data_IF_836308893517
#
_entry.id   IF_836308893517
#
_cell.length_a   1.000
_cell.length_b   1.000
_cell.length_c   1.000
_cell.angle_alpha   90.00
_cell.angle_beta   90.00
_cell.angle_gamma   90.00
#
_symmetry.space_group_name_H-M   'P 1'
#
loop_
_entity.id
_entity.type
_entity.pdbx_description
1 polymer ?
#
# COMPACT_ATOMS: atom_id res chain seq x y z
N UNK A 1 29.78 11.75 -2.76
CA UNK A 1 30.01 10.56 -3.32
C UNK A 1 29.19 9.53 -2.31
N UNK A 2 27.93 9.67 -2.75
CA UNK A 2 26.71 8.41 -2.26
C UNK A 2 25.52 7.94 -3.15
N UNK A 3 26.24 7.99 -4.79
CA UNK A 3 25.07 7.57 -5.92
C UNK A 3 25.21 5.97 -6.11
N UNK A 4 24.31 5.37 -6.46
CA UNK A 4 24.26 3.89 -6.72
C UNK A 4 24.02 2.53 -5.86
N UNK A 5 23.82 3.36 -4.78
CA UNK A 5 22.92 1.35 -4.04
C UNK A 5 21.94 1.34 -4.29
N UNK A 6 21.25 2.17 -5.22
CA UNK A 6 19.24 1.53 -5.80
C UNK A 6 19.58 1.09 -7.23
N UNK A 7 20.36 1.58 -8.16
CA UNK A 7 21.01 1.40 -9.44
C UNK A 7 20.76 -0.58 -9.75
N UNK A 8 21.53 -1.07 -8.88
CA UNK A 8 21.87 -2.41 -9.19
C UNK A 8 19.96 -2.95 -9.21
N UNK A 9 19.48 -3.14 -7.93
CA UNK A 9 18.70 -3.65 -7.63
C UNK A 9 16.92 -3.13 -8.54
N UNK A 10 17.45 -2.27 -9.24
CA UNK A 10 16.45 -1.11 -10.37
C UNK A 10 17.06 -2.41 -11.72
N UNK A 11 18.33 -2.57 -11.94
CA UNK A 11 18.48 -3.29 -13.10
C UNK A 11 18.44 -4.88 -13.26
N UNK A 12 18.12 -5.41 -11.75
CA UNK A 12 18.49 -6.51 -11.57
C UNK A 12 16.45 -7.19 -11.54
N UNK A 13 15.29 -6.07 -11.36
CA UNK A 13 14.15 -6.06 -11.80
C UNK A 13 14.01 -5.93 -13.09
N UNK A 14 14.63 -5.10 -14.16
CA UNK A 14 14.29 -4.78 -15.34
C UNK A 14 14.63 -6.41 -16.08
N UNK A 15 15.83 -6.72 -15.79
CA UNK A 15 16.35 -8.01 -16.44
C UNK A 15 15.37 -9.30 -16.10
N UNK A 16 14.84 -9.88 -14.81
CA UNK A 16 14.10 -10.29 -14.37
C UNK A 16 12.75 -10.23 -15.18
N UNK A 17 12.43 -8.95 -15.87
CA UNK A 17 11.06 -8.74 -16.28
C UNK A 17 11.09 -9.41 -18.06
N UNK A 18 12.28 -8.72 -18.36
CA UNK A 18 12.77 -9.29 -19.90
C UNK A 18 13.20 -10.31 -20.18
N UNK A 19 13.00 -11.48 -19.12
CA UNK A 19 13.47 -12.53 -19.35
C UNK A 19 12.06 -13.48 -19.48
N UNK A 20 11.08 -13.31 -18.51
CA UNK A 20 9.99 -13.37 -18.44
C UNK A 20 9.31 -13.22 -19.88
N UNK A 21 9.55 -12.06 -20.32
CA UNK A 21 8.72 -11.94 -22.02
C UNK A 21 9.20 -12.88 -22.76
N UNK A 22 10.58 -13.33 -23.12
CA UNK A 22 11.17 -14.23 -23.82
C UNK A 22 10.87 -16.21 -23.46
N UNK A 23 10.31 -16.15 -22.40
CA UNK A 23 9.37 -17.35 -22.14
C UNK A 23 8.35 -17.39 -22.54
N UNK A 24 7.77 -16.71 -23.08
CA UNK A 24 5.83 -16.67 -23.59
C UNK A 24 5.80 -16.53 -25.27
N UNK A 25 7.30 -16.86 -25.90
CA UNK A 25 7.66 -16.61 -27.69
C UNK A 25 8.00 -17.80 -28.17
N UNK A 26 8.33 -19.25 -28.09
CA UNK A 26 8.97 -20.00 -28.13
C UNK A 26 7.72 -21.21 -28.41
N UNK A 27 7.39 -21.74 -29.86
CA UNK A 27 7.13 -23.05 -30.40
C UNK A 27 5.62 -22.98 -31.60
N UNK A 28 5.83 -23.89 -32.19
CA UNK A 28 6.32 -24.05 -33.58
C UNK A 28 5.30 -24.19 -34.75
N UNK A 29 5.66 -23.77 -36.30
CA UNK A 29 4.93 -24.00 -36.96
C UNK A 29 5.25 -25.45 -37.74
N UNK A 30 3.62 -25.71 -38.33
CA UNK A 30 3.06 -26.55 -39.16
C UNK A 30 1.71 -26.39 -39.78
N UNK A 31 1.58 -26.07 -41.13
CA UNK A 31 0.43 -26.48 -42.17
C UNK A 31 -1.28 -26.66 -41.82
N UNK A 32 -2.19 -25.73 -42.33
CA UNK A 32 -2.96 -25.82 -43.06
C UNK A 32 -4.04 -26.18 -43.12
N UNK A 33 -4.84 -25.06 -43.61
CA UNK A 33 -6.48 -24.70 -44.01
C UNK A 33 -7.72 -25.61 -44.25
N UNK A 34 -9.16 -25.20 -44.50
CA UNK A 34 -9.47 -24.06 -43.97
C UNK A 34 -11.24 -24.59 -43.58
N UNK A 35 -11.74 -23.12 -43.03
CA UNK A 35 -13.65 -22.55 -43.43
C UNK A 35 -14.18 -21.70 -42.26
N UNK A 36 -14.49 -20.68 -42.58
CA UNK A 36 -15.40 -20.31 -42.55
C UNK A 36 -15.66 -19.52 -40.50
N UNK A 37 -15.58 -17.94 -40.99
CA UNK A 37 -16.92 -16.55 -40.24
C UNK A 37 -17.27 -17.02 -39.17
N UNK A 38 -17.17 -15.87 -38.01
CA UNK A 38 -17.19 -15.03 -38.06
C UNK A 38 -16.33 -14.29 -36.71
N UNK A 39 -16.34 -12.91 -36.77
CA UNK A 39 -15.89 -11.87 -35.72
C UNK A 39 -16.69 -11.82 -34.42
N UNK A 40 -16.13 -11.59 -33.28
CA UNK A 40 -16.52 -11.10 -32.40
C UNK A 40 -15.23 -10.91 -31.74
N UNK A 41 -14.49 -9.60 -31.89
CA UNK A 41 -13.36 -9.20 -31.39
C UNK A 41 -12.83 -9.42 -30.09
N UNK A 42 -12.61 -9.93 -29.31
CA UNK A 42 -12.53 -9.86 -27.85
C UNK A 42 -11.01 -8.64 -28.35
N UNK A 43 -11.40 -7.81 -27.79
CA UNK A 43 -10.57 -6.31 -26.97
C UNK A 43 -9.61 -7.40 -26.57
N UNK A 44 -8.67 -8.30 -26.57
CA UNK A 44 -7.58 -8.45 -25.35
C UNK A 44 -7.08 -6.53 -25.13
N UNK A 45 -7.71 -5.88 -24.70
CA UNK A 45 -6.90 -5.00 -23.75
C UNK A 45 -6.01 -5.76 -23.03
N UNK A 46 -5.16 -5.39 -23.71
CA UNK A 46 -3.47 -5.51 -23.20
C UNK A 46 -3.68 -4.44 -22.35
N UNK A 47 -3.47 -4.50 -20.82
CA UNK A 47 -3.55 -3.37 -19.92
C UNK A 47 -1.86 -3.56 -19.93
N UNK A 48 -1.34 -2.19 -20.64
CA UNK A 48 -0.13 -2.04 -20.42
C UNK A 48 -0.27 -1.00 -19.23
N UNK A 49 -0.05 -2.24 -17.86
CA UNK A 49 0.34 -1.51 -16.39
C UNK A 49 1.21 -0.36 -16.90
N UNK A 50 1.24 0.54 -17.41
CA UNK A 50 2.62 1.94 -17.61
C UNK A 50 2.36 2.17 -16.35
N UNK A 51 3.46 2.51 -15.53
CA UNK A 51 3.25 3.72 -14.29
C UNK A 51 4.86 4.43 -14.94
N UNK A 52 3.97 5.54 -14.31
CA UNK A 52 4.82 6.89 -14.62
C UNK A 52 5.67 7.30 -12.95
N UNK A 53 6.56 6.78 -12.54
CA UNK A 53 6.95 7.53 -11.91
C UNK A 53 7.80 8.96 -11.74
N UNK A 54 6.97 9.47 -11.23
CA UNK A 54 7.43 11.23 -11.01
C UNK A 54 7.76 11.28 -9.53
N UNK A 55 9.32 11.75 -9.95
CA UNK A 55 10.30 11.95 -9.07
C UNK A 55 10.05 13.40 -8.69
N UNK A 56 9.52 13.98 -7.16
CA UNK A 56 8.98 14.95 -7.08
C UNK A 56 10.76 15.92 -6.65
N UNK A 57 11.62 16.40 -7.74
CA UNK A 57 12.53 17.12 -7.00
C UNK A 57 12.79 18.37 -6.92
N UNK A 58 11.38 18.87 -7.85
CA UNK A 58 11.67 20.53 -7.50
C UNK A 58 10.64 21.00 -6.42
N UNK A 59 11.12 21.96 -5.64
CA UNK A 59 10.37 22.59 -4.67
C UNK A 59 9.08 23.66 -5.28
N UNK A 60 9.18 23.71 -6.88
CA UNK A 60 7.97 24.40 -6.91
C UNK A 60 6.73 23.38 -7.11
N UNK A 61 7.05 22.13 -7.40
CA UNK A 61 5.37 21.18 -7.36
C UNK A 61 5.48 20.66 -6.02
N UNK A 62 6.21 21.22 -4.84
CA UNK A 62 6.30 20.41 -3.61
C UNK A 62 5.15 21.26 -2.72
N UNK A 63 4.20 21.91 -2.82
CA UNK A 63 3.54 23.03 -2.60
C UNK A 63 2.58 22.34 -1.72
N UNK A 64 2.47 22.02 -0.42
CA UNK A 64 1.42 21.26 0.27
C UNK A 64 1.59 19.55 0.05
N UNK A 65 2.84 18.76 -0.11
CA UNK A 65 2.92 17.79 -0.39
C UNK A 65 4.80 17.24 0.16
N UNK A 66 5.11 17.96 1.55
CA UNK A 66 6.07 17.75 2.07
C UNK A 66 5.76 17.58 3.70
N UNK A 67 6.87 16.81 3.84
CA UNK A 67 6.50 15.65 5.16
C UNK A 67 7.56 16.12 6.14
N UNK A 68 6.99 16.38 7.49
CA UNK A 68 8.48 17.13 8.48
C UNK A 68 8.51 15.57 9.06
N UNK A 69 9.58 14.94 9.20
CA UNK A 69 9.95 14.02 10.24
C UNK A 69 10.54 14.42 11.48
N UNK A 70 9.91 14.63 12.61
CA UNK A 70 10.26 14.72 13.86
C UNK A 70 11.18 13.75 14.47
N UNK A 71 12.39 14.40 15.48
CA UNK A 71 13.44 13.50 16.03
C UNK A 71 13.13 12.34 16.81
N UNK A 72 11.68 12.69 17.79
CA UNK A 72 11.03 11.73 18.35
C UNK A 72 10.89 10.48 17.69
N UNK A 73 10.31 10.43 16.82
CA UNK A 73 9.76 9.12 16.07
C UNK A 73 10.66 8.40 15.78
N UNK A 74 11.73 9.03 15.56
CA UNK A 74 13.21 7.67 15.34
C UNK A 74 13.25 6.67 16.45
N UNK A 75 13.12 6.67 17.63
CA UNK A 75 13.11 5.65 18.40
C UNK A 75 11.85 4.83 18.38
N UNK A 76 10.65 4.78 17.97
CA UNK A 76 9.73 4.06 17.64
C UNK A 76 9.41 3.74 16.40
N UNK A 77 9.65 4.41 15.31
CA UNK A 77 9.84 4.38 13.57
C UNK A 77 10.34 4.95 13.04
N UNK A 78 11.82 5.06 12.19
CA UNK A 78 12.44 5.75 12.05
C UNK A 78 12.30 6.21 10.40
N UNK A 79 12.00 5.24 9.45
CA UNK A 79 11.61 5.42 8.46
C UNK A 79 10.39 5.71 7.90
N UNK A 80 9.99 6.41 7.16
CA UNK A 80 8.73 6.72 5.95
C UNK A 80 8.86 6.88 4.73
N UNK A 81 8.18 6.01 3.97
CA UNK A 81 8.18 6.41 2.82
C UNK A 81 6.81 6.92 2.05
N UNK A 82 6.89 7.64 1.06
CA UNK A 82 5.28 7.89 0.45
C UNK A 82 5.33 8.22 -0.80
N UNK A 83 4.26 7.70 -1.01
CA UNK A 83 4.08 8.15 -3.01
C UNK A 83 2.84 8.42 -3.16
N UNK A 84 2.59 9.21 -4.12
CA UNK A 84 1.14 9.17 -4.96
C UNK A 84 1.07 8.45 -6.04
N UNK A 85 -0.37 8.00 -6.47
CA UNK A 85 -0.91 7.22 -6.92
C UNK A 85 -2.01 7.94 -7.76
N UNK A 86 -1.63 8.58 -8.76
CA UNK A 86 -2.95 9.26 -9.21
C UNK A 86 -3.64 8.22 -10.26
N UNK A 87 -5.49 8.71 -10.93
CA UNK A 87 -5.43 8.08 -11.76
C UNK A 87 -6.18 6.88 -11.26
N UNK A 88 -6.09 6.52 -10.13
CA UNK A 88 -7.17 4.80 -9.69
C UNK A 88 -8.11 5.24 -9.32
N UNK A 89 -8.86 4.36 -10.15
CA UNK A 89 -10.36 3.71 -9.84
C UNK A 89 -10.57 3.01 -8.51
N UNK A 90 -11.37 3.55 -7.77
CA UNK A 90 -11.63 2.66 -6.88
C UNK A 90 -13.50 2.74 -6.67
N UNK A 91 -13.79 3.87 -7.25
CA UNK A 91 -15.05 4.15 -6.97
C UNK A 91 -16.17 3.06 -7.86
N UNK A 92 -15.61 2.20 -9.06
CA UNK A 92 -15.78 1.05 -9.70
C UNK A 92 -16.32 -0.14 -8.34
N UNK A 93 -17.38 -0.77 -8.26
CA UNK A 93 -17.45 -1.62 -7.33
C UNK A 93 -16.55 -2.88 -7.16
N UNK A 94 -16.09 -3.22 -5.96
CA UNK A 94 -15.23 -4.10 -5.93
C UNK A 94 -14.14 -3.80 -5.90
N UNK A 95 -13.89 -2.79 -6.79
CA UNK A 95 -12.54 -1.77 -7.02
C UNK A 95 -11.04 -2.01 -5.44
N UNK A 96 -12.14 -1.03 -4.63
CA UNK A 96 -11.76 -0.80 -3.04
C UNK A 96 -11.59 -2.16 -2.23
N UNK A 97 -12.35 -2.72 -1.98
CA UNK A 97 -12.35 -4.24 -1.86
C UNK A 97 -11.10 -5.12 -2.26
N UNK A 98 -10.69 -5.22 -3.00
CA UNK A 98 -9.78 -5.98 -3.95
C UNK A 98 -8.22 -4.83 -3.43
N UNK A 99 -8.46 -3.34 -3.54
CA UNK A 99 -7.24 -3.04 -3.19
C UNK A 99 -6.82 -2.96 -1.45
N UNK A 100 -8.01 -3.28 -0.85
CA UNK A 100 -7.59 -3.19 0.88
C UNK A 100 -7.34 -4.46 0.56
N UNK A 101 -7.75 -5.94 0.20
CA UNK A 101 -7.23 -7.14 0.22
C UNK A 101 -6.14 -6.94 -0.20
N UNK A 102 -5.29 -6.46 -1.13
CA UNK A 102 -3.74 -6.49 -1.82
C UNK A 102 -2.99 -5.95 -0.62
N UNK A 103 -3.64 -4.59 -0.15
CA UNK A 103 -2.94 -3.73 1.07
C UNK A 103 -2.67 -4.98 2.69
N UNK A 104 -3.58 -5.84 3.11
CA UNK A 104 -4.14 -6.87 4.18
C UNK A 104 -2.81 -7.92 3.47
N UNK A 105 -3.16 -8.19 2.36
CA UNK A 105 -1.78 -9.49 2.18
C UNK A 105 -0.80 -9.24 2.07
N UNK A 106 -0.10 -7.77 1.59
CA UNK A 106 1.28 -7.47 2.01
C UNK A 106 1.32 -6.70 3.24
N UNK A 107 0.46 -6.55 4.29
CA UNK A 107 0.64 -6.56 5.70
C UNK A 107 0.85 -7.99 6.13
N UNK A 108 0.67 -8.97 5.66
CA UNK A 108 0.55 -10.78 6.43
C UNK A 108 1.90 -10.94 5.89
N UNK A 109 2.35 -11.18 5.17
CA UNK A 109 3.79 -11.43 4.17
C UNK A 109 4.77 -10.74 4.20
N UNK A 110 4.91 -9.28 3.62
CA UNK A 110 5.92 -9.04 3.44
C UNK A 110 6.32 -8.07 4.89
N UNK A 111 5.22 -7.56 5.11
CA UNK A 111 5.68 -6.60 6.77
C UNK A 111 5.44 -7.18 7.61
N UNK A 112 5.16 -8.42 7.83
CA UNK A 112 5.44 -9.63 9.22
C UNK A 112 4.07 -8.76 9.96
N UNK A 113 2.39 -9.09 9.22
CA UNK A 113 1.71 -8.53 10.29
C UNK A 113 1.68 -7.31 10.82
N UNK A 114 2.16 -6.25 10.29
CA UNK A 114 2.63 -4.94 10.58
C UNK A 114 3.68 -4.87 11.27
N UNK A 115 4.50 -5.51 11.85
CA UNK A 115 5.66 -5.80 12.48
C UNK A 115 7.03 -5.15 12.39
N UNK A 116 6.91 -5.29 10.83
CA UNK A 116 7.98 -4.29 10.05
C UNK A 116 7.94 -3.59 9.20
N UNK A 117 6.46 -3.32 9.26
CA UNK A 117 6.16 -1.72 8.13
C UNK A 117 4.75 -2.18 8.14
N UNK A 118 3.94 -0.67 8.26
CA UNK A 118 2.90 -0.49 8.26
C UNK A 118 2.65 0.33 6.62
N UNK A 119 1.67 0.20 5.88
CA UNK A 119 0.87 0.48 4.83
C UNK A 119 0.09 1.33 5.07
N UNK A 120 -0.34 2.89 4.91
CA UNK A 120 -1.57 3.51 4.97
C UNK A 120 -1.75 4.16 3.93
N UNK A 121 -2.99 3.72 3.54
CA UNK A 121 -3.35 4.83 2.29
C UNK A 121 -4.72 5.45 2.83
N UNK A 122 -4.22 6.90 2.28
CA UNK A 122 -4.77 8.10 2.27
C UNK A 122 -5.94 8.22 1.09
N UNK A 123 -6.70 9.27 0.98
CA UNK A 123 -7.50 9.82 -0.07
C UNK A 123 -6.74 11.27 0.09
N UNK A 124 -5.75 11.41 -1.23
CA UNK A 124 -5.14 13.15 -1.19
C UNK A 124 -5.98 14.39 -1.46
N UNK A 125 -7.54 14.53 -1.64
CA UNK A 125 -7.92 15.34 -1.72
C UNK A 125 -8.41 15.67 -0.11
N UNK A 126 -8.67 14.67 0.70
CA UNK A 126 -8.40 15.08 2.60
C UNK A 126 -7.71 15.04 2.70
N UNK A 127 -6.50 15.49 2.36
CA UNK A 127 -4.94 16.05 3.18
C UNK A 127 -5.05 17.09 2.66
N UNK A 128 -4.88 18.08 3.31
CA UNK A 128 -4.30 19.64 3.49
C UNK A 128 -3.27 19.95 3.94
N UNK A 129 -2.40 20.95 3.72
CA UNK A 129 -1.11 21.18 4.74
C UNK A 129 -0.20 20.83 4.54
N UNK A 130 0.72 21.27 5.23
CA UNK A 130 2.28 20.49 5.69
C UNK A 130 1.64 19.51 7.07
N UNK A 131 2.53 18.22 6.79
CA UNK A 131 1.90 16.89 7.20
C UNK A 131 3.52 16.46 8.24
N UNK A 132 3.28 16.36 9.55
CA UNK A 132 4.33 16.26 10.20
C UNK A 132 4.52 14.18 10.69
N UNK A 133 5.57 14.06 10.73
CA UNK A 133 5.42 12.66 11.14
C UNK A 133 6.14 12.84 12.53
N UNK A 134 5.71 12.69 13.49
CA UNK A 134 6.09 12.69 14.95
C UNK A 134 5.53 11.15 16.12
N UNK A 135 6.36 10.64 17.10
CA UNK A 135 5.52 10.42 18.21
C UNK A 135 5.51 11.36 19.50
N UNK A 136 4.37 10.93 19.64
CA UNK A 136 3.93 11.77 21.19
C UNK A 136 3.37 10.85 22.23
N UNK A 137 3.18 11.28 23.29
CA UNK A 137 2.87 10.93 24.50
C UNK A 137 1.59 10.21 24.24
N UNK A 138 0.92 9.15 24.42
CA UNK A 138 -0.12 8.51 23.86
C UNK A 138 -1.83 9.69 24.58
N UNK A 139 -1.22 10.35 25.89
CA UNK A 139 -2.17 11.32 26.36
C UNK A 139 -2.54 12.62 25.50
N UNK A 140 -1.37 12.94 24.96
CA UNK A 140 -1.33 14.33 24.10
C UNK A 140 -1.81 13.87 22.50
N UNK A 141 -2.59 12.96 22.25
CA UNK A 141 -2.91 12.69 21.21
C UNK A 141 -4.44 12.04 21.03
N UNK A 142 -5.37 13.69 20.52
CA UNK A 142 -6.47 12.97 19.95
C UNK A 142 -6.84 13.15 18.96
N UNK A 143 -7.23 11.52 18.50
CA UNK A 143 -8.32 11.33 17.39
C UNK A 143 -9.44 10.58 17.20
N UNK A 144 -10.27 10.79 15.85
CA UNK A 144 -11.53 10.23 15.66
C UNK A 144 -11.46 9.26 15.17
N UNK A 145 -11.65 8.01 15.69
CA UNK A 145 -11.41 6.10 15.38
C UNK A 145 -12.81 5.99 13.99
N UNK A 146 -12.15 5.51 13.19
CA UNK A 146 -12.69 5.20 12.01
C UNK A 146 -13.89 4.02 12.76
N UNK A 147 -14.84 4.27 12.39
CA UNK A 147 -16.39 3.71 12.51
C UNK A 147 -17.07 3.74 13.82
N UNK A 148 -16.15 4.55 15.00
CA UNK A 148 -16.90 4.86 15.99
C UNK A 148 -17.78 6.04 16.35
N UNK A 149 -17.73 7.28 14.87
CA UNK A 149 -18.35 8.25 14.72
C UNK A 149 -17.90 9.21 15.16
N UNK A 150 -18.24 10.82 15.12
CA UNK A 150 -17.05 12.13 15.35
C UNK A 150 -16.81 12.25 16.63
N UNK A 151 -16.60 11.26 17.37
CA UNK A 151 -16.24 11.77 18.74
C UNK A 151 -14.63 11.88 18.70
N UNK A 152 -14.17 12.44 19.19
CA UNK A 152 -12.77 12.54 19.39
C UNK A 152 -11.78 12.11 20.91
N UNK A 153 -11.11 11.19 20.71
CA UNK A 153 -10.76 10.29 21.69
C UNK A 153 -9.29 10.76 22.19
N UNK A 154 -8.74 10.52 23.16
CA UNK A 154 -7.28 10.32 23.61
C UNK A 154 -6.62 8.44 22.88
N UNK A 155 -5.54 8.97 22.61
CA UNK A 155 -4.74 7.47 21.96
C UNK A 155 -4.76 6.18 23.22
N UNK A 156 -4.42 6.96 24.25
CA UNK A 156 -4.79 6.17 25.32
C UNK A 156 -6.16 5.39 25.70
N UNK A 157 -7.08 6.04 26.34
CA UNK A 157 -8.40 5.51 25.75
C UNK A 157 -8.37 4.44 24.87
N UNK A 158 -8.18 5.10 23.69
CA UNK A 158 -8.76 3.75 22.31
C UNK A 158 -7.62 3.19 22.74
N UNK A 159 -6.69 2.95 22.45
CA UNK A 159 -5.63 1.63 22.78
C UNK A 159 -6.17 0.84 24.04
N UNK A 160 -6.80 1.06 25.40
CA UNK A 160 -7.47 0.31 26.12
C UNK A 160 -8.58 0.31 25.99
N UNK A 161 -9.26 0.17 25.23
CA UNK A 161 -10.34 0.08 24.64
C UNK A 161 -9.83 -0.82 23.03
N UNK A 162 -9.39 -1.04 22.97
CA UNK A 162 -9.07 -2.02 22.07
C UNK A 162 -8.42 -3.44 22.16
N UNK A 163 -7.60 -2.90 23.46
CA UNK A 163 -7.25 -3.98 24.56
C UNK A 163 -8.24 -4.79 25.06
N UNK A 164 -9.47 -4.16 25.22
CA UNK A 164 -10.51 -4.97 26.09
C UNK A 164 -11.28 -5.54 24.87
N UNK A 165 -11.82 -4.84 23.97
CA UNK A 165 -12.58 -5.42 22.94
C UNK A 165 -11.66 -6.66 21.78
N UNK A 166 -10.18 -6.54 22.17
CA UNK A 166 -9.64 -7.94 21.78
C UNK A 166 -9.62 -9.27 22.61
N UNK A 167 -9.20 -8.96 24.04
CA UNK A 167 -9.57 -9.69 24.89
C UNK A 167 -11.23 -10.27 24.96
N UNK A 168 -12.29 -9.42 24.73
CA UNK A 168 -13.34 -10.31 24.58
C UNK A 168 -13.57 -10.77 23.47
N UNK A 169 -13.43 -10.45 22.03
CA UNK A 169 -12.58 -11.19 21.17
C UNK A 169 -12.54 -12.50 21.33
N UNK A 170 -11.34 -12.85 21.90
CA UNK A 170 -9.98 -13.89 21.90
C UNK A 170 -11.23 -15.09 23.45
N UNK A 171 -11.68 -14.20 23.95
CA UNK A 171 -13.19 -15.43 24.79
C UNK A 171 -14.21 -15.44 24.36
N UNK A 172 -14.40 -14.91 23.54
CA UNK A 172 -16.02 -15.63 22.82
C UNK A 172 -15.55 -16.77 21.97
N UNK A 173 -14.06 -16.89 20.64
CA UNK A 173 -13.58 -17.48 20.38
C UNK A 173 -12.59 -18.83 20.70
N UNK A 174 -12.76 -18.53 21.98
CA UNK A 174 -11.98 -19.91 22.92
C UNK A 174 -10.79 -20.35 22.56
N UNK A 175 -9.80 -19.17 22.28
CA UNK A 175 -8.88 -19.00 21.32
C UNK A 175 -7.55 -18.79 22.83
N UNK A 176 -6.48 -19.36 22.74
CA UNK A 176 -5.65 -19.48 23.60
C UNK A 176 -4.97 -17.96 23.72
N UNK A 177 -4.28 -17.47 22.24
CA UNK A 177 -4.01 -16.17 21.73
C UNK A 177 -4.58 -15.08 21.44
N UNK A 178 -3.92 -13.80 21.10
CA UNK A 178 -4.83 -12.91 20.52
C UNK A 178 -4.31 -12.73 18.69
N UNK A 179 -5.58 -12.38 17.93
CA UNK A 179 -5.19 -12.92 17.02
C UNK A 179 -3.88 -11.50 16.42
N UNK A 180 -3.10 -12.25 15.91
CA UNK A 180 -2.36 -10.59 14.83
C UNK A 180 -0.83 -11.02 15.17
N UNK A 181 -0.89 -11.31 16.78
CA UNK A 181 0.17 -11.37 17.77
C UNK A 181 0.79 -13.22 17.71
N UNK A 182 1.56 -13.83 16.69
CA UNK A 182 2.45 -14.35 17.02
C UNK A 182 3.89 -14.09 17.26
#
# INVERSE_FOLDING_TARGET
MEQDKLKPVLEYLAKQWNEQQKSTTSKPAQKKQPQQQQQQAEATEQVQNKIEVLHFDQEGDLKGRQITILPRVINVRPHLLCCIVRNVDLATAGNLKKFLNLQNELHDDICQKRTLATIGTHDLSLISGHLVYDARDPDEIGLVPLGKGPKLVSARDFYDQLCRDAEHERKLKKRNQLSGLN
#
